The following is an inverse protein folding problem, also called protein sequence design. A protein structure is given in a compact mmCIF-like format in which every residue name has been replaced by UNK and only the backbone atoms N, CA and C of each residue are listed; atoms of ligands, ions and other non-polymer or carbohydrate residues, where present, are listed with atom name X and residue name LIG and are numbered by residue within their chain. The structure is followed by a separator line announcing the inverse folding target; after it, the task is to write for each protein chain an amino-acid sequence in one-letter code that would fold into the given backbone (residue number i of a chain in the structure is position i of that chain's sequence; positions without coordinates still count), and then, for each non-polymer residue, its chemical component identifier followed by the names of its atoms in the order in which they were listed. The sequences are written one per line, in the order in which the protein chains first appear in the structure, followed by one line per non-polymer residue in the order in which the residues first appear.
data_IF_456618298171
#
_entry.id   IF_456618298171
#
_cell.length_a   1.000
_cell.length_b   1.000
_cell.length_c   1.000
_cell.angle_alpha   90.00
_cell.angle_beta   90.00
_cell.angle_gamma   90.00
#
_symmetry.space_group_name_H-M   'P 1'
#
loop_
_entity.id
_entity.type
_entity.pdbx_description
1 polymer ?
#
# COMPACT_ATOMS: atom_id res chain seq x y z
N UNK A 1 -51.71 -25.51 10.07
CA UNK A 1 -51.53 -24.17 9.60
C UNK A 1 -50.21 -23.56 10.80
N UNK A 2 -48.89 -23.72 10.40
CA UNK A 2 -47.88 -22.90 10.99
C UNK A 2 -47.40 -21.53 10.45
N UNK A 3 -47.72 -20.53 11.18
CA UNK A 3 -47.29 -19.15 10.70
C UNK A 3 -45.80 -19.07 11.22
N UNK A 4 -44.85 -18.44 9.73
CA UNK A 4 -44.21 -18.05 9.95
C UNK A 4 -43.57 -17.33 10.61
N UNK A 5 -42.32 -17.57 11.86
CA UNK A 5 -41.63 -16.78 12.84
C UNK A 5 -41.75 -15.36 12.22
N UNK A 6 -42.01 -14.26 12.69
CA UNK A 6 -41.84 -13.00 12.68
C UNK A 6 -40.49 -12.58 13.25
N UNK A 7 -39.24 -12.41 12.40
CA UNK A 7 -38.12 -12.21 13.10
C UNK A 7 -38.15 -10.65 13.17
N UNK A 8 -37.47 -10.52 14.21
CA UNK A 8 -37.71 -9.18 14.82
C UNK A 8 -37.50 -7.63 13.91
N UNK A 9 -37.89 -7.07 14.41
CA UNK A 9 -37.36 -5.75 13.04
C UNK A 9 -36.16 -4.70 13.76
N UNK A 10 -35.76 -4.88 14.72
CA UNK A 10 -33.82 -4.59 14.51
C UNK A 10 -33.14 -5.75 14.09
N UNK A 11 -33.56 -7.29 14.08
CA UNK A 11 -32.69 -7.99 13.78
C UNK A 11 -32.99 -8.14 11.99
N UNK A 12 -33.94 -7.22 11.63
CA UNK A 12 -34.11 -7.48 10.19
C UNK A 12 -33.19 -5.67 9.73
N UNK A 13 -33.18 -4.31 10.37
CA UNK A 13 -32.37 -3.52 10.29
C UNK A 13 -31.19 -3.57 10.17
N UNK A 14 -30.64 -4.38 11.07
CA UNK A 14 -29.25 -4.74 11.12
C UNK A 14 -28.74 -5.57 9.72
N UNK A 15 -29.30 -6.58 9.49
CA UNK A 15 -28.97 -7.51 8.13
C UNK A 15 -29.05 -6.47 7.40
N UNK A 16 -30.10 -5.55 6.76
CA UNK A 16 -30.64 -4.58 5.72
C UNK A 16 -29.35 -3.84 5.34
N UNK A 17 -29.30 -3.11 6.84
CA UNK A 17 -27.40 -2.62 6.96
C UNK A 17 -26.51 -2.89 6.66
N UNK A 18 -26.09 -4.45 6.70
CA UNK A 18 -24.74 -4.80 6.18
C UNK A 18 -24.93 -5.23 4.96
N UNK A 19 -25.88 -5.66 4.60
CA UNK A 19 -26.24 -6.17 3.25
C UNK A 19 -25.96 -4.63 2.13
N UNK A 20 -26.82 -3.46 2.71
CA UNK A 20 -26.43 -2.42 1.88
C UNK A 20 -25.07 -2.15 2.35
N UNK A 21 -24.38 -2.35 3.14
CA UNK A 21 -22.97 -2.51 3.30
C UNK A 21 -22.09 -2.84 2.46
N UNK A 22 -22.39 -4.02 2.47
CA UNK A 22 -22.04 -5.34 1.65
C UNK A 22 -22.04 -4.48 0.03
N UNK A 23 -23.37 -4.57 -0.32
CA UNK A 23 -23.27 -4.16 -1.32
C UNK A 23 -22.63 -2.69 -2.37
N UNK A 24 -22.70 -1.86 -1.33
CA UNK A 24 -22.12 -0.36 -1.92
C UNK A 24 -20.67 -1.07 -1.80
N UNK A 25 -20.26 -2.02 -1.00
CA UNK A 25 -18.27 -2.51 -1.12
C UNK A 25 -17.93 -3.22 -2.25
N UNK A 26 -19.42 -3.96 -3.11
CA UNK A 26 -19.20 -4.61 -4.21
C UNK A 26 -18.87 -4.04 -5.30
N UNK A 27 -17.76 -4.37 -5.80
CA UNK A 27 -16.76 -3.76 -6.66
C UNK A 27 -16.10 -2.72 -6.61
N UNK A 28 -15.91 -2.47 -5.44
CA UNK A 28 -14.49 -1.58 -4.56
C UNK A 28 -13.52 -2.16 -4.14
N UNK A 29 -12.37 -2.23 -4.82
CA UNK A 29 -11.62 -2.84 -4.12
C UNK A 29 -10.75 -1.71 -2.60
N UNK A 30 -10.27 -2.32 -1.41
CA UNK A 30 -9.69 -1.63 -0.24
C UNK A 30 -8.55 -2.38 -0.05
N UNK A 31 -7.66 -1.25 -0.24
CA UNK A 31 -6.48 -1.99 0.43
C UNK A 31 -6.12 -1.39 1.46
N UNK A 32 -5.32 -2.27 2.55
CA UNK A 32 -4.29 -1.99 3.30
C UNK A 32 -3.56 -1.82 3.26
N UNK A 33 -2.75 -0.72 3.76
CA UNK A 33 -2.08 0.04 4.13
C UNK A 33 -1.01 0.62 4.82
N UNK A 34 0.59 -0.18 4.99
CA UNK A 34 1.43 0.00 6.20
C UNK A 34 1.91 1.40 6.14
N UNK A 35 1.94 2.60 6.88
CA UNK A 35 2.54 3.97 6.96
C UNK A 35 3.56 4.29 7.71
N UNK A 36 4.18 5.06 7.57
CA UNK A 36 5.54 5.12 8.21
C UNK A 36 5.33 6.13 10.04
N UNK A 37 4.34 5.19 10.75
CA UNK A 37 3.54 6.23 12.07
C UNK A 37 3.27 4.79 12.77
N UNK A 38 3.68 5.72 14.09
CA UNK A 38 4.06 4.74 15.49
C UNK A 38 3.02 3.99 16.01
N UNK A 39 1.80 3.35 15.13
CA UNK A 39 0.92 3.06 15.57
C UNK A 39 1.02 1.32 14.53
N UNK A 40 0.07 0.33 15.92
CA UNK A 40 0.05 -1.08 15.22
C UNK A 40 -0.76 -1.40 14.28
N UNK A 41 -1.51 -0.58 13.46
CA UNK A 41 -2.60 -0.84 12.87
C UNK A 41 -1.95 -0.47 11.22
N UNK A 42 -2.42 -1.27 10.04
CA UNK A 42 -2.80 -0.73 8.92
C UNK A 42 -4.05 0.11 8.50
N UNK A 43 -3.70 1.00 7.51
CA UNK A 43 -4.79 2.03 6.69
C UNK A 43 -5.27 1.66 6.08
N UNK A 44 -6.92 1.82 5.81
CA UNK A 44 -7.74 1.01 5.19
C UNK A 44 -7.92 2.53 4.23
N UNK A 45 -7.76 1.97 2.80
CA UNK A 45 -8.18 3.14 1.66
C UNK A 45 -8.53 2.42 0.30
N UNK A 46 -9.70 2.90 -0.46
CA UNK A 46 -10.64 2.76 -1.38
C UNK A 46 -9.64 3.40 -2.85
N UNK A 47 -9.04 1.69 -3.19
CA UNK A 47 -8.60 1.70 -4.55
C UNK A 47 -9.27 1.05 -5.69
N UNK A 48 -10.01 1.72 -6.58
CA UNK A 48 -10.76 0.51 -7.74
C UNK A 48 -10.13 -0.14 -8.45
N UNK A 49 -8.74 -0.11 -8.71
CA UNK A 49 -7.87 -0.57 -9.68
C UNK A 49 -6.68 -1.06 -9.12
N UNK A 50 -7.28 -1.64 -7.63
CA UNK A 50 -6.23 -2.41 -7.11
C UNK A 50 -6.19 -3.79 -7.77
N UNK A 51 -5.57 -4.68 -7.49
CA UNK A 51 -5.48 -6.27 -7.67
C UNK A 51 -4.06 -6.84 -6.87
N UNK A 52 -4.69 -7.83 -6.79
CA UNK A 52 -3.27 -9.04 -5.86
C UNK A 52 -2.12 -8.39 -6.32
N UNK A 53 -1.71 -8.60 -7.96
CA UNK A 53 -0.21 -8.06 -8.61
C UNK A 53 0.30 -6.91 -7.51
N UNK A 54 -0.64 -6.06 -6.84
CA UNK A 54 0.04 -4.45 -6.60
C UNK A 54 0.29 -5.03 -4.86
N UNK A 55 0.04 -6.13 -4.57
CA UNK A 55 0.40 -6.21 -3.18
C UNK A 55 2.16 -6.49 -3.54
N UNK A 56 2.69 -5.52 -2.07
CA UNK A 56 4.24 -5.23 -1.87
C UNK A 56 4.26 -4.05 -3.00
N UNK A 57 3.30 -3.14 -3.28
CA UNK A 57 3.28 -2.01 -3.94
C UNK A 57 3.60 -0.70 -3.62
N UNK A 58 3.73 0.04 -3.45
CA UNK A 58 3.71 1.60 -3.16
C UNK A 58 3.02 2.09 -3.32
N UNK A 59 1.94 3.03 -2.72
CA UNK A 59 0.95 3.84 -3.10
C UNK A 59 1.16 5.36 -2.29
N UNK A 60 0.56 6.38 -2.94
CA UNK A 60 0.57 7.49 -2.38
C UNK A 60 -0.99 7.65 -2.15
N UNK A 61 -0.77 7.94 -0.64
CA UNK A 61 -2.26 8.05 -0.21
C UNK A 61 -2.43 9.30 0.75
N UNK A 62 -3.34 10.09 0.78
CA UNK A 62 -3.99 11.39 1.82
C UNK A 62 -3.98 10.77 3.25
N UNK A 63 -3.14 11.57 4.15
CA UNK A 63 -2.83 11.35 5.46
C UNK A 63 -3.12 12.65 6.40
N UNK A 64 -3.82 12.47 7.46
CA UNK A 64 -3.73 13.81 8.02
C UNK A 64 -4.40 15.61 6.63
N UNK A 65 -3.63 16.38 6.74
CA UNK A 65 -3.63 17.41 5.99
C UNK A 65 -2.32 17.33 4.83
N UNK A 66 -2.13 15.60 4.65
CA UNK A 66 -0.78 15.80 3.90
C UNK A 66 -1.01 14.51 2.76
N UNK A 67 0.20 14.22 2.22
CA UNK A 67 0.06 12.97 1.38
C UNK A 67 1.25 12.31 2.25
N UNK A 68 1.23 10.55 2.06
CA UNK A 68 1.84 9.95 2.43
C UNK A 68 2.30 8.87 1.94
N UNK A 69 3.54 8.16 1.22
CA UNK A 69 3.78 7.06 0.83
C UNK A 69 3.98 5.91 1.85
N UNK A 70 3.18 4.80 1.42
CA UNK A 70 2.85 3.39 2.40
C UNK A 70 3.03 2.45 1.08
N UNK A 71 2.94 1.36 1.20
CA UNK A 71 3.06 0.10 1.09
C UNK A 71 2.07 -0.84 1.07
N UNK A 72 1.49 -1.08 0.05
CA UNK A 72 -0.23 -2.56 0.22
C UNK A 72 0.60 -3.53 0.61
N UNK A 73 0.05 -4.21 1.71
CA UNK A 73 0.06 -5.26 1.92
C UNK A 73 -0.92 -5.98 2.09
N UNK A 74 -2.06 -5.68 1.83
CA UNK A 74 -3.50 -6.60 1.61
C UNK A 74 -4.11 -5.95 0.45
N UNK A 75 -5.46 -6.60 -0.01
CA UNK A 75 -6.41 -6.52 -0.44
C UNK A 75 -7.75 -6.75 0.15
N UNK A 76 -8.72 -6.52 0.65
CA UNK A 76 -9.63 -6.11 1.54
C UNK A 76 -10.66 -5.99 0.77
N UNK A 77 -11.94 -7.45 1.28
CA UNK A 77 -12.88 -7.19 0.60
C UNK A 77 -14.08 -6.34 2.07
N UNK A 78 -13.50 -5.94 2.62
CA UNK A 78 -14.24 -5.86 4.04
C UNK A 78 -13.44 -4.69 4.86
N UNK A 79 -14.18 -3.33 5.36
CA UNK A 79 -13.24 -2.38 6.25
C UNK A 79 -14.07 -2.45 7.56
N UNK A 80 -13.71 -1.76 8.29
CA UNK A 80 -14.30 -1.31 9.76
C UNK A 80 -14.71 -0.24 9.74
N UNK A 81 -13.97 0.66 8.89
CA UNK A 81 -13.96 1.93 8.45
C UNK A 81 -15.10 2.65 7.78
N UNK A 82 -16.12 3.40 8.59
CA UNK A 82 -17.21 4.14 7.62
C UNK A 82 -17.14 4.25 6.24
N UNK A 83 -18.27 4.27 5.25
CA UNK A 83 -18.11 4.63 3.78
C UNK A 83 -17.34 5.65 3.81
N UNK A 84 -17.95 6.67 4.64
CA UNK A 84 -18.25 7.81 4.73
C UNK A 84 -16.37 8.55 4.92
N UNK A 85 -16.35 7.79 5.50
CA UNK A 85 -14.55 8.34 6.33
C UNK A 85 -13.58 7.55 5.14
N UNK A 86 -13.59 6.22 5.03
CA UNK A 86 -13.11 5.47 3.76
C UNK A 86 -12.31 6.57 2.82
N UNK A 87 -11.08 7.04 2.91
CA UNK A 87 -10.18 7.86 2.07
C UNK A 87 -9.97 7.41 0.53
N UNK A 88 -9.99 7.65 -0.86
CA UNK A 88 -9.26 6.87 -1.71
C UNK A 88 -8.42 6.95 -1.84
N UNK A 89 -6.91 6.35 -1.92
CA UNK A 89 -5.87 5.84 -2.34
C UNK A 89 -5.91 7.25 -3.87
N UNK A 90 -4.53 7.84 -3.85
CA UNK A 90 -4.24 8.73 -4.44
C UNK A 90 -3.96 8.57 -5.70
N UNK A 91 -2.83 7.73 -5.82
CA UNK A 91 -2.23 6.59 -7.07
C UNK A 91 -1.21 5.41 -6.35
N UNK A 92 -1.23 4.33 -6.94
CA UNK A 92 -0.28 3.30 -7.08
C UNK A 92 0.73 3.51 -7.77
N UNK A 93 1.92 3.20 -7.23
CA UNK A 93 3.15 3.52 -7.73
C UNK A 93 3.99 2.49 -8.43
N UNK A 94 4.10 2.27 -9.86
CA UNK A 94 4.49 1.21 -10.77
C UNK A 94 5.88 1.38 -11.12
N UNK A 95 6.47 2.40 -10.66
CA UNK A 95 7.97 2.80 -11.02
C UNK A 95 9.21 1.47 -10.49
N UNK A 96 8.52 1.28 -9.86
CA UNK A 96 9.72 -0.32 -8.87
C UNK A 96 8.79 -1.48 -8.78
N UNK A 97 9.20 -2.44 -8.76
CA UNK A 97 8.71 -3.55 -8.30
C UNK A 97 8.11 -3.73 -6.99
N UNK A 98 6.70 -4.24 -6.87
CA UNK A 98 6.72 -4.90 -5.49
C UNK A 98 7.81 -5.57 -4.52
N UNK A 99 7.98 -5.36 -3.37
CA UNK A 99 8.22 -6.04 -2.12
C UNK A 99 7.70 -7.23 -2.56
N UNK A 100 8.53 -8.03 -2.69
CA UNK A 100 8.25 -9.69 -2.54
C UNK A 100 7.17 -10.18 -1.72
N UNK A 101 6.84 -11.50 -2.07
CA UNK A 101 5.88 -12.51 -0.71
C UNK A 101 7.04 -12.51 0.75
N UNK A 102 8.02 -12.90 0.14
CA UNK A 102 9.21 -13.62 0.99
C UNK A 102 9.27 -12.45 2.25
N UNK A 103 9.80 -11.14 1.57
CA UNK A 103 10.12 -9.80 2.29
C UNK A 103 8.96 -9.36 3.06
N UNK A 104 7.70 -9.47 2.40
CA UNK A 104 6.40 -8.83 3.09
C UNK A 104 6.21 -10.30 4.45
N UNK A 105 7.15 -11.23 4.43
CA UNK A 105 6.34 -12.25 5.85
C UNK A 105 8.18 -12.09 7.07
N UNK A 106 8.95 -12.43 5.82
CA UNK A 106 9.93 -11.42 7.03
C UNK A 106 9.64 -10.22 7.79
N UNK A 107 9.11 -9.03 6.95
CA UNK A 107 8.82 -7.71 7.83
C UNK A 107 7.29 -7.95 8.55
N UNK A 108 6.51 -8.77 8.58
CA UNK A 108 5.82 -9.21 9.14
C UNK A 108 6.16 -9.69 10.48
N UNK A 109 7.22 -10.80 10.56
CA UNK A 109 7.85 -11.34 11.29
C UNK A 109 8.69 -10.96 12.39
N UNK A 110 9.28 -9.85 11.77
CA UNK A 110 10.12 -8.95 12.41
C UNK A 110 9.47 -7.74 13.40
N UNK A 111 8.38 -7.73 12.94
CA UNK A 111 7.58 -6.51 13.30
C UNK A 111 6.77 -7.71 14.88
N UNK A 112 6.22 -8.56 14.46
CA UNK A 112 5.61 -9.32 15.96
C UNK A 112 6.98 -9.60 16.77
N UNK A 113 7.99 -9.90 16.19
CA UNK A 113 9.23 -10.50 17.12
C UNK A 113 9.43 -9.14 18.06
N UNK A 114 10.05 -8.38 17.65
CA UNK A 114 10.26 -6.77 18.27
C UNK A 114 9.08 -6.09 18.65
N UNK A 115 8.01 -6.71 18.87
CA UNK A 115 6.94 -5.97 18.77
C UNK A 115 6.80 -4.23 18.64
N UNK A 116 7.15 -3.97 16.97
CA UNK A 116 7.87 -2.81 16.78
C UNK A 116 6.23 -2.98 16.07
N UNK A 117 5.73 -1.42 15.65
CA UNK A 117 4.72 -1.17 14.25
C UNK A 117 5.21 -1.63 13.31
N UNK A 118 4.14 -2.31 12.39
CA UNK A 118 4.40 -2.75 11.32
C UNK A 118 4.87 -1.83 10.01
N UNK A 119 3.93 -0.35 10.09
CA UNK A 119 4.27 0.45 9.04
C UNK A 119 5.75 0.79 9.12
N UNK A 120 6.19 1.09 10.54
CA UNK A 120 7.68 1.59 10.49
C UNK A 120 8.47 0.35 10.01
N UNK A 121 8.56 -0.59 10.38
CA UNK A 121 9.09 -1.68 9.80
C UNK A 121 9.13 -2.17 8.03
N UNK A 122 7.87 -2.25 7.76
CA UNK A 122 8.12 -1.93 6.66
C UNK A 122 8.48 -0.77 6.07
N UNK A 123 8.46 0.36 5.83
CA UNK A 123 8.86 1.80 5.76
C UNK A 123 10.12 1.42 6.07
N UNK A 124 10.65 1.17 7.31
CA UNK A 124 11.67 1.81 7.49
C UNK A 124 12.97 0.63 6.59
N UNK A 125 12.68 -0.51 6.04
CA UNK A 125 13.24 -1.54 5.14
C UNK A 125 13.54 -0.36 3.83
N UNK A 126 12.27 0.20 3.54
CA UNK A 126 12.74 0.89 2.34
C UNK A 126 13.82 1.59 1.99
N UNK A 127 14.43 1.98 0.98
CA UNK A 127 15.62 2.91 0.87
C UNK A 127 14.98 4.37 0.78
N UNK A 128 15.52 5.21 1.62
CA UNK A 128 14.86 6.53 1.75
C UNK A 128 14.64 7.11 0.56
N UNK A 129 14.98 7.27 -0.53
CA UNK A 129 14.01 7.26 -1.87
C UNK A 129 12.86 7.08 -2.39
N UNK A 130 12.52 5.68 -1.84
CA UNK A 130 11.78 5.45 -2.26
C UNK A 130 10.30 5.67 -1.37
N UNK A 131 10.70 6.53 -0.16
CA UNK A 131 9.82 6.26 1.04
C UNK A 131 9.02 7.81 0.72
N UNK A 132 9.74 8.74 -0.71
CA UNK A 132 8.82 9.85 -0.87
C UNK A 132 8.51 9.60 -2.54
N UNK A 133 7.68 9.89 -2.58
CA UNK A 133 7.38 10.63 -4.60
C UNK A 133 8.22 11.32 -5.02
N UNK A 134 9.22 10.89 -5.51
CA UNK A 134 9.90 11.44 -6.55
C UNK A 134 9.15 12.41 -7.27
N UNK A 135 9.06 13.74 -7.33
CA UNK A 135 8.81 14.91 -8.34
C UNK A 135 9.97 14.64 -9.45
N UNK A 136 9.30 13.78 -10.32
CA UNK A 136 9.51 13.75 -11.35
C UNK A 136 11.20 12.99 -11.79
N UNK A 137 11.51 11.44 -11.85
CA UNK A 137 13.35 11.50 -11.93
C UNK A 137 13.56 12.51 -12.96
N UNK A 138 14.58 13.42 -12.77
CA UNK A 138 14.96 14.15 -14.02
C UNK A 138 15.72 12.96 -14.58
N UNK A 139 15.72 12.38 -15.89
CA UNK A 139 16.48 11.22 -16.12
C UNK A 139 17.79 11.58 -15.89
N UNK A 140 18.84 10.90 -14.75
CA UNK A 140 20.19 11.17 -15.04
C UNK A 140 20.24 11.20 -16.28
N UNK A 141 20.58 11.09 -17.42
CA UNK A 141 21.39 10.54 -18.55
C UNK A 141 22.36 10.06 -17.93
N UNK A 142 22.51 8.62 -17.90
CA UNK A 142 23.57 8.08 -17.81
C UNK A 142 24.89 8.53 -18.79
N UNK A 143 25.74 9.81 -18.31
CA UNK A 143 27.01 9.71 -19.09
C UNK A 143 27.73 8.83 -19.41
N UNK A 144 28.34 8.09 -20.86
CA UNK A 144 28.79 7.23 -20.70
C UNK A 144 30.34 7.94 -20.98
N UNK A 145 31.09 7.47 -19.77
CA UNK A 145 31.95 7.93 -19.61
C UNK A 145 33.05 7.16 -20.90
N UNK A 146 33.97 7.78 -21.51
CA UNK A 146 34.65 7.41 -22.79
C UNK A 146 36.02 8.23 -22.84
N UNK A 147 37.16 7.44 -23.05
CA UNK A 147 38.44 7.40 -22.45
C UNK A 147 38.96 8.74 -23.77
N UNK A 148 39.71 9.78 -23.38
CA UNK A 148 39.80 10.67 -24.47
C UNK A 148 40.84 9.93 -25.21
N UNK A 149 41.10 10.42 -26.35
CA UNK A 149 42.63 9.62 -27.06
C UNK A 149 44.10 9.54 -26.37
N UNK A 150 44.21 10.77 -25.67
CA UNK A 150 45.57 10.68 -24.49
C UNK A 150 45.38 9.43 -23.47
N UNK A 151 44.04 9.62 -22.76
CA UNK A 151 43.61 8.30 -21.83
C UNK A 151 43.84 6.91 -22.56
N UNK A 152 43.37 6.96 -23.55
CA UNK A 152 43.16 5.21 -24.06
C UNK A 152 45.46 5.52 -24.17
N UNK A 153 45.81 6.64 -24.87
CA UNK A 153 47.40 5.51 -24.65
C UNK A 153 47.64 5.59 -23.49
N UNK A 154 47.57 6.26 -22.29
CA UNK A 154 47.82 5.64 -21.24
C UNK A 154 48.02 4.26 -20.49
N UNK A 155 46.62 4.41 -21.27
CA UNK A 155 46.18 2.69 -20.43
C UNK A 155 46.63 1.62 -21.33
N UNK A 156 47.33 1.81 -22.46
CA UNK A 156 47.93 0.84 -23.25
C UNK A 156 49.64 0.80 -23.07
N UNK A 157 50.05 1.84 -22.91
CA UNK A 157 51.30 2.12 -21.88
C UNK A 157 51.89 1.21 -20.21
N UNK A 158 50.47 0.71 -19.77
CA UNK A 158 50.48 0.55 -18.31
C UNK A 158 50.51 -1.52 -19.05
#
# INVERSE_FOLDING_TARGET
MSWPLLLDPLEYEGALLERFMTQAIAGMSIIRVALDVPVAKLFDYRAREATAADVGRRVLVPFGRKTAVGVILELAHSTAVPVERLKGAIRILHEFLPLAAEDLRLLRFAADYYHHPLGAVVMGALPTRLRRVAESPRSRERGRYVLTPDGSALAEAT
#
